data_IF_143412764972
#
_entry.id   IF_143412764972
#
_cell.length_a   1.000
_cell.length_b   1.000
_cell.length_c   1.000
_cell.angle_alpha   90.00
_cell.angle_beta   90.00
_cell.angle_gamma   90.00
#
_symmetry.space_group_name_H-M   'P 1'
#
loop_
_entity.id
_entity.type
_entity.pdbx_description
1 polymer ?
#
# COMPACT_ATOMS: atom_id res chain seq x y z
N UNK A 1 19.84 -11.40 17.45
CA UNK A 1 20.77 -10.69 16.38
C UNK A 1 20.34 -11.09 14.67
N UNK A 2 19.54 -12.29 14.82
CA UNK A 2 19.09 -12.30 12.94
C UNK A 2 17.87 -11.19 12.50
N UNK A 3 16.99 -11.00 13.34
CA UNK A 3 16.13 -10.26 13.02
C UNK A 3 16.26 -8.78 13.12
N UNK A 4 17.28 -8.25 13.56
CA UNK A 4 18.12 -6.85 13.21
C UNK A 4 18.61 -6.36 11.74
N UNK A 5 19.53 -7.94 12.38
CA UNK A 5 20.21 -8.08 10.24
C UNK A 5 19.27 -8.37 9.48
N UNK A 6 18.16 -8.54 9.67
CA UNK A 6 17.45 -9.30 8.34
C UNK A 6 16.36 -7.95 7.86
N UNK A 7 16.17 -6.96 9.22
CA UNK A 7 15.57 -5.19 9.07
C UNK A 7 16.08 -4.43 8.09
N UNK A 8 17.58 -4.35 8.87
CA UNK A 8 18.67 -3.79 8.15
C UNK A 8 18.75 -3.70 6.45
N UNK A 9 18.86 -5.42 6.61
CA UNK A 9 18.66 -5.63 4.69
C UNK A 9 17.68 -5.39 3.96
N UNK A 10 16.34 -5.53 4.62
CA UNK A 10 15.43 -5.45 3.91
C UNK A 10 15.15 -3.77 3.88
N UNK A 11 15.88 -3.14 4.45
CA UNK A 11 15.62 -1.68 4.46
C UNK A 11 16.69 -1.14 3.45
N UNK A 12 18.05 -1.55 3.04
CA UNK A 12 18.86 -1.63 1.92
C UNK A 12 18.00 -1.97 1.04
N UNK A 13 17.64 -2.92 0.71
CA UNK A 13 16.86 -3.19 -0.77
C UNK A 13 15.95 -2.61 -1.18
N UNK A 14 15.33 -1.74 0.17
CA UNK A 14 14.56 -1.10 -0.10
C UNK A 14 14.87 0.59 -0.88
N UNK A 15 15.90 1.30 0.41
CA UNK A 15 16.96 2.51 -0.98
C UNK A 15 17.03 2.07 -2.31
N UNK A 16 17.44 1.03 -2.20
CA UNK A 16 17.83 0.62 -3.21
C UNK A 16 17.29 0.76 -4.66
N UNK A 17 16.20 0.09 -4.78
CA UNK A 17 14.90 0.35 -5.80
C UNK A 17 14.19 1.62 -5.41
N UNK A 18 14.05 2.28 -4.06
CA UNK A 18 13.84 3.95 -4.22
C UNK A 18 14.34 4.56 -5.24
N UNK A 19 16.17 4.43 -5.20
CA UNK A 19 16.66 4.75 -5.68
C UNK A 19 16.89 4.96 -7.29
N UNK A 20 16.38 3.61 -7.83
CA UNK A 20 16.44 3.51 -9.29
C UNK A 20 15.40 4.55 -9.68
N UNK A 21 14.50 3.99 -8.91
CA UNK A 21 13.35 4.04 -9.80
C UNK A 21 12.92 6.28 -10.04
N UNK A 22 13.62 6.69 -8.86
CA UNK A 22 14.01 7.85 -8.60
C UNK A 22 14.61 8.80 -9.76
N UNK A 23 16.24 8.01 -9.45
CA UNK A 23 17.46 8.95 -10.24
C UNK A 23 17.02 8.24 -11.96
N UNK A 24 17.00 7.17 -12.09
CA UNK A 24 17.01 6.91 -13.41
C UNK A 24 15.58 7.09 -14.21
N UNK A 25 13.99 7.32 -13.51
CA UNK A 25 13.01 7.58 -14.42
C UNK A 25 12.34 8.94 -14.16
N UNK A 26 12.57 9.25 -12.88
CA UNK A 26 11.62 10.42 -12.32
C UNK A 26 12.48 11.69 -12.20
N UNK A 27 13.83 11.81 -11.92
CA UNK A 27 14.92 13.25 -11.81
C UNK A 27 15.15 13.35 -13.47
N UNK A 28 15.45 12.50 -14.44
CA UNK A 28 15.44 13.17 -15.70
C UNK A 28 14.28 13.63 -16.34
N UNK A 29 13.00 13.18 -15.58
CA UNK A 29 12.42 13.79 -16.56
C UNK A 29 11.37 14.29 -15.83
N UNK A 30 11.95 15.60 -14.80
CA UNK A 30 11.73 16.78 -14.17
C UNK A 30 10.64 16.06 -13.32
N UNK A 31 10.25 15.18 -13.28
CA UNK A 31 9.06 14.36 -12.07
C UNK A 31 9.21 14.84 -10.63
N UNK A 32 8.58 15.37 -9.68
CA UNK A 32 9.29 15.68 -8.74
C UNK A 32 8.53 14.84 -7.56
N UNK A 33 9.52 14.48 -6.53
CA UNK A 33 8.61 13.85 -5.40
C UNK A 33 7.91 14.67 -4.40
N UNK A 34 6.85 14.59 -4.37
CA UNK A 34 5.92 15.52 -3.55
C UNK A 34 6.46 15.18 -1.55
N UNK A 35 5.52 15.56 -0.83
CA UNK A 35 5.78 15.72 0.23
C UNK A 35 6.40 16.93 0.98
N UNK A 36 7.43 16.44 1.91
CA UNK A 36 8.12 17.50 2.76
C UNK A 36 9.25 18.10 1.64
N UNK A 37 10.27 17.41 0.73
CA UNK A 37 10.52 18.37 -0.66
C UNK A 37 9.74 18.79 -1.52
N UNK A 38 8.96 18.62 -1.96
CA UNK A 38 8.04 19.66 -2.70
C UNK A 38 7.54 20.83 -1.96
N UNK A 39 7.08 20.94 -0.57
CA UNK A 39 6.96 22.20 0.48
C UNK A 39 8.31 22.78 0.25
N UNK A 40 9.36 22.12 0.39
CA UNK A 40 10.58 22.92 0.53
C UNK A 40 10.66 23.52 -0.33
N UNK A 41 10.77 23.13 -1.89
CA UNK A 41 10.60 23.93 -3.02
C UNK A 41 9.59 24.95 -3.74
N UNK A 42 8.44 25.08 -2.57
CA UNK A 42 7.95 26.44 -2.43
C UNK A 42 8.20 27.35 -1.67
N UNK A 43 8.83 27.24 -0.17
CA UNK A 43 9.58 28.10 -0.18
C UNK A 43 10.83 28.23 -0.39
N UNK A 44 11.48 27.52 -1.31
CA UNK A 44 12.81 28.29 -1.81
C UNK A 44 12.00 29.40 -2.91
N UNK A 45 11.59 29.45 -3.54
CA UNK A 45 10.68 29.80 -4.46
C UNK A 45 10.43 31.25 -3.96
N UNK A 46 9.66 31.33 -2.69
CA UNK A 46 9.06 32.29 -2.15
C UNK A 46 9.92 33.44 -1.36
N UNK A 47 11.01 32.73 -0.90
CA UNK A 47 12.09 33.06 -0.11
C UNK A 47 13.11 32.89 0.08
N UNK A 48 13.92 31.78 -1.58
CA UNK A 48 15.23 31.77 -1.73
C UNK A 48 16.03 31.01 -1.22
N UNK A 49 15.47 30.29 0.29
CA UNK A 49 15.92 29.84 1.29
C UNK A 49 16.60 28.21 0.54
N UNK A 50 18.25 27.73 0.72
CA UNK A 50 18.12 26.84 0.16
C UNK A 50 17.48 25.48 0.58
N UNK A 51 16.96 24.35 -0.75
CA UNK A 51 15.84 23.40 -0.70
C UNK A 51 16.55 22.41 0.13
N UNK A 52 17.49 21.73 0.28
CA UNK A 52 17.94 20.75 1.18
C UNK A 52 18.19 21.29 2.57
N UNK A 53 18.46 22.75 2.86
CA UNK A 53 18.73 23.10 4.45
C UNK A 53 17.09 23.34 4.96
N UNK A 54 15.95 23.58 3.80
CA UNK A 54 14.54 23.76 4.52
C UNK A 54 13.79 22.33 4.56
N UNK A 55 14.85 21.09 3.82
CA UNK A 55 14.53 19.58 4.09
C UNK A 55 14.67 19.01 5.13
N UNK A 56 16.01 19.44 5.51
CA UNK A 56 16.52 19.40 6.76
C UNK A 56 14.96 19.71 8.15
N UNK A 57 15.45 21.20 8.19
CA UNK A 57 14.53 22.19 8.97
C UNK A 57 13.33 21.38 9.44
N UNK A 58 12.25 21.14 7.92
CA UNK A 58 11.16 20.78 8.32
C UNK A 58 10.79 19.15 8.89
N UNK A 59 12.28 18.46 8.47
CA UNK A 59 12.31 16.78 9.12
C UNK A 59 12.35 16.75 10.43
N UNK A 60 13.35 17.53 10.80
CA UNK A 60 13.56 17.72 12.55
C UNK A 60 12.29 17.63 13.07
N UNK A 61 11.38 18.56 13.19
CA UNK A 61 10.20 18.57 13.77
C UNK A 61 9.23 16.95 13.58
N UNK A 62 9.19 16.68 12.38
CA UNK A 62 8.76 15.76 12.35
C UNK A 62 9.49 14.15 12.98
N UNK A 63 10.70 14.38 12.68
CA UNK A 63 11.05 13.08 13.42
C UNK A 63 11.23 12.86 15.11
N UNK A 64 11.27 14.43 15.57
CA UNK A 64 11.14 14.68 17.07
C UNK A 64 9.58 14.26 17.54
N UNK A 65 8.35 14.52 16.65
CA UNK A 65 7.07 14.13 17.07
C UNK A 65 7.05 11.97 17.14
N UNK A 66 7.58 11.73 15.20
CA UNK A 66 7.92 10.28 15.45
C UNK A 66 8.32 9.54 16.71
N UNK A 67 9.69 9.94 17.26
CA UNK A 67 10.24 9.23 18.07
C UNK A 67 9.06 9.75 19.35
N UNK A 68 8.45 10.15 19.67
CA UNK A 68 7.64 10.35 20.49
C UNK A 68 6.47 9.12 20.23
N UNK A 69 6.20 9.17 19.40
CA UNK A 69 4.93 8.07 18.74
C UNK A 69 5.01 6.91 18.63
N UNK A 70 6.34 6.52 18.30
CA UNK A 70 7.02 5.22 17.80
C UNK A 70 8.48 4.93 18.13
N UNK A 71 8.82 5.48 19.42
CA UNK A 71 10.04 5.00 19.81
C UNK A 71 11.79 5.27 18.97
N UNK A 72 12.42 4.71 19.77
CA UNK A 72 13.93 4.60 19.34
C UNK A 72 13.95 4.00 18.10
N UNK A 73 12.97 2.91 18.08
CA UNK A 73 13.83 1.56 16.79
C UNK A 73 13.19 1.61 15.71
N UNK A 74 12.28 2.83 15.62
CA UNK A 74 11.76 3.43 14.26
C UNK A 74 12.19 4.51 14.29
N UNK A 75 12.66 5.48 14.78
CA UNK A 75 13.49 6.54 14.66
C UNK A 75 14.99 6.18 13.92
N UNK A 76 15.79 5.04 14.50
CA UNK A 76 17.32 4.93 13.97
C UNK A 76 16.73 3.73 12.69
N UNK A 77 15.98 3.45 12.53
CA UNK A 77 15.43 2.59 11.09
C UNK A 77 15.02 3.46 10.01
N UNK A 78 14.51 4.49 10.61
CA UNK A 78 14.19 5.51 9.86
C UNK A 78 15.29 6.82 9.00
N UNK A 79 15.92 7.00 9.85
CA UNK A 79 17.22 7.73 9.99
C UNK A 79 18.66 7.40 9.07
N UNK A 80 18.58 5.76 9.31
CA UNK A 80 19.06 5.03 8.36
C UNK A 80 19.03 5.09 6.81
N UNK A 81 17.64 4.73 6.93
CA UNK A 81 16.41 4.43 5.64
C UNK A 81 16.60 5.65 4.98
N UNK A 82 16.69 7.17 5.84
CA UNK A 82 16.90 8.04 5.10
C UNK A 82 18.36 8.53 4.03
N UNK A 83 19.09 8.28 5.26
CA UNK A 83 20.51 8.66 5.05
C UNK A 83 20.95 8.03 3.63
N UNK A 84 20.52 6.49 3.79
CA UNK A 84 20.96 5.36 3.33
C UNK A 84 20.39 5.78 1.59
N UNK A 85 19.05 6.00 1.45
CA UNK A 85 18.30 6.48 0.20
C UNK A 85 18.59 8.26 -0.42
N UNK A 86 19.83 8.26 0.41
CA UNK A 86 20.15 9.58 0.10
C UNK A 86 21.10 9.47 -0.63
N UNK A 87 22.14 8.59 0.07
CA UNK A 87 23.63 8.53 -0.48
C UNK A 87 23.04 7.70 -1.87
N UNK A 88 22.13 6.71 -2.25
CA UNK A 88 22.32 5.41 -3.06
C UNK A 88 21.72 6.74 -4.07
N UNK A 89 20.92 7.61 -4.10
CA UNK A 89 20.53 8.47 -5.37
C UNK A 89 21.46 9.54 -5.87
N UNK A 90 22.28 10.17 -5.13
CA UNK A 90 23.51 10.67 -5.46
C UNK A 90 24.44 9.76 -5.98
N UNK A 91 24.89 8.74 -5.61
CA UNK A 91 25.58 7.78 -5.99
C UNK A 91 24.87 7.71 -7.51
N UNK A 92 23.60 7.04 -7.61
CA UNK A 92 23.22 6.42 -9.18
C UNK A 92 23.40 7.94 -10.02
N UNK A 93 23.47 9.22 -9.51
CA UNK A 93 23.15 10.33 -9.94
C UNK A 93 24.50 10.30 -11.04
N UNK A 94 25.77 10.18 -10.30
CA UNK A 94 26.82 9.88 -10.99
C UNK A 94 27.11 8.76 -12.16
N UNK A 95 25.85 7.89 -12.52
CA UNK A 95 26.05 7.24 -13.40
C UNK A 95 25.32 7.22 -14.77
N UNK A 96 24.44 8.55 -14.98
CA UNK A 96 23.98 9.69 -15.97
C UNK A 96 23.16 8.69 -16.89
N UNK A 97 22.34 7.68 -16.16
CA UNK A 97 21.67 6.45 -16.48
C UNK A 97 20.26 7.10 -17.01
N UNK A 98 19.35 7.67 -18.21
CA UNK A 98 18.26 7.86 -18.27
C UNK A 98 17.51 7.11 -18.61
N UNK A 99 16.68 6.11 -18.01
CA UNK A 99 15.97 4.96 -18.80
C UNK A 99 14.68 5.06 -19.49
N UNK A 100 14.41 5.94 -19.98
CA UNK A 100 13.34 7.02 -20.81
C UNK A 100 13.13 8.28 -20.48
N UNK A 101 12.83 8.82 -21.84
CA UNK A 101 12.94 10.45 -22.20
C UNK A 101 11.31 10.73 -22.12
N UNK A 102 10.46 9.69 -22.11
CA UNK A 102 8.97 9.67 -21.92
C UNK A 102 8.15 9.81 -20.66
N UNK A 103 7.77 11.03 -20.48
CA UNK A 103 7.53 11.77 -18.92
C UNK A 103 6.40 10.75 -18.27
N UNK A 104 5.78 9.81 -19.58
CA UNK A 104 4.51 9.32 -18.74
C UNK A 104 4.90 7.80 -18.60
N UNK A 105 5.90 7.33 -19.64
CA UNK A 105 6.08 6.00 -19.04
C UNK A 105 7.35 6.05 -17.64
N UNK A 106 8.09 7.42 -17.51
CA UNK A 106 9.11 7.63 -16.45
C UNK A 106 7.93 7.70 -15.34
N UNK A 107 6.57 8.30 -15.08
CA UNK A 107 5.78 8.15 -14.46
C UNK A 107 5.30 6.99 -13.57
N UNK A 108 5.04 6.36 -14.35
CA UNK A 108 4.46 4.69 -14.53
C UNK A 108 5.29 4.09 -14.01
N UNK A 109 6.40 4.02 -14.93
CA UNK A 109 7.61 2.72 -14.11
C UNK A 109 8.12 3.60 -12.88
N UNK A 110 8.77 4.46 -13.01
CA UNK A 110 9.45 5.08 -11.55
C UNK A 110 8.27 4.78 -10.85
N UNK A 111 6.99 4.78 -10.77
CA UNK A 111 6.54 5.35 -9.60
C UNK A 111 6.09 3.55 -9.15
N UNK A 112 6.07 2.39 -10.36
CA UNK A 112 5.96 1.04 -9.27
C UNK A 112 7.58 0.80 -8.75
N UNK A 113 8.93 0.90 -9.75
CA UNK A 113 10.04 1.07 -8.73
C UNK A 113 9.91 1.30 -7.83
N UNK A 114 10.14 2.50 -7.42
CA UNK A 114 9.61 3.79 -6.71
C UNK A 114 8.99 3.40 -5.39
N UNK A 115 7.68 2.61 -5.76
CA UNK A 115 6.68 2.25 -4.85
C UNK A 115 7.00 0.97 -4.02
N UNK A 116 7.35 0.22 -5.11
CA UNK A 116 7.94 -1.05 -4.02
C UNK A 116 9.24 -1.03 -3.34
N UNK A 117 9.94 0.10 -3.59
CA UNK A 117 11.36 0.28 -2.71
C UNK A 117 10.51 0.45 -1.66
N UNK A 118 9.97 1.98 -1.64
CA UNK A 118 8.78 2.31 0.02
C UNK A 118 8.15 1.56 0.39
N UNK A 119 7.57 0.76 0.18
CA UNK A 119 6.59 0.08 0.23
C UNK A 119 7.35 -1.60 1.05
N UNK A 120 8.59 -1.89 0.73
CA UNK A 120 9.56 -2.24 1.15
C UNK A 120 10.04 -2.10 2.88
N UNK A 121 10.56 -0.41 2.82
CA UNK A 121 10.88 0.10 3.79
C UNK A 121 9.67 0.01 4.86
N UNK A 122 8.41 0.60 4.78
CA UNK A 122 7.27 0.83 5.56
C UNK A 122 7.07 -0.61 6.28
N UNK A 123 7.10 -1.73 5.56
CA UNK A 123 6.73 -2.92 5.77
C UNK A 123 7.77 -3.84 6.69
N UNK A 124 9.11 -3.20 7.07
CA UNK A 124 9.77 -3.36 8.21
C UNK A 124 9.80 -2.58 9.69
N UNK A 125 8.86 -1.27 8.88
CA UNK A 125 8.01 -0.39 9.75
C UNK A 125 9.07 0.88 10.39
N UNK A 126 10.06 1.13 9.29
CA UNK A 126 10.85 1.87 8.84
C UNK A 126 10.57 3.48 8.21
N UNK A 127 11.13 4.53 7.82
CA UNK A 127 10.66 5.28 6.19
C UNK A 127 11.52 6.11 5.89
N UNK A 128 11.03 6.86 4.68
CA UNK A 128 12.68 7.50 4.07
C UNK A 128 12.54 8.64 4.51
N UNK A 129 11.81 9.39 5.78
CA UNK A 129 11.30 10.40 6.30
C UNK A 129 10.44 11.57 5.35
N UNK A 130 10.38 12.64 6.01
CA UNK A 130 9.26 13.34 5.51
C UNK A 130 8.02 13.48 5.53
N UNK A 131 6.70 13.65 4.76
CA UNK A 131 5.27 13.20 5.07
C UNK A 131 4.79 11.85 5.06
N UNK A 132 5.64 10.75 5.09
CA UNK A 132 5.92 9.44 5.44
C UNK A 132 5.40 9.14 6.83
N UNK A 133 6.19 10.05 7.64
CA UNK A 133 5.86 10.28 9.10
C UNK A 133 4.46 10.48 9.84
N UNK A 134 4.07 11.71 8.64
CA UNK A 134 2.75 12.60 9.17
C UNK A 134 1.72 11.08 8.80
N UNK A 135 1.92 10.78 7.50
CA UNK A 135 0.95 9.96 7.14
C UNK A 135 1.01 8.64 8.12
N UNK A 136 1.94 8.20 9.06
CA UNK A 136 2.10 6.90 9.78
C UNK A 136 1.50 7.96 11.15
N UNK A 137 1.58 8.90 11.47
CA UNK A 137 0.68 8.97 12.60
C UNK A 137 -0.23 9.14 12.47
N UNK A 138 -0.96 10.01 11.15
CA UNK A 138 -2.55 10.19 11.08
C UNK A 138 -2.92 8.70 10.85
N UNK A 139 -2.58 7.73 10.57
CA UNK A 139 -3.07 6.53 10.26
C UNK A 139 -3.78 5.63 11.87
N UNK A 140 -2.64 6.24 12.97
CA UNK A 140 -3.13 5.76 14.16
C UNK A 140 -4.65 6.28 14.40
N UNK A 141 -4.67 7.26 13.60
CA UNK A 141 -6.18 7.93 13.87
C UNK A 141 -7.30 7.42 13.06
N UNK A 142 -6.66 7.21 11.93
CA UNK A 142 -7.39 6.44 10.87
C UNK A 142 -7.72 5.40 10.28
N UNK A 143 -7.48 4.15 10.86
CA UNK A 143 -7.21 2.56 11.12
C UNK A 143 -8.40 1.92 9.93
N UNK A 144 -9.03 2.93 9.54
CA UNK A 144 -9.73 2.17 8.40
C UNK A 144 -9.43 2.47 7.19
N UNK A 145 -8.88 4.04 6.67
CA UNK A 145 -7.90 4.01 5.62
C UNK A 145 -6.75 3.67 5.50
N UNK A 146 -6.30 3.32 3.76
CA UNK A 146 -5.36 2.60 3.70
C UNK A 146 -3.68 3.66 3.40
N UNK A 147 -2.66 3.24 4.16
CA UNK A 147 -1.57 4.19 4.09
C UNK A 147 -1.08 5.04 2.49
N UNK A 148 -1.42 4.54 1.56
CA UNK A 148 -1.37 5.26 0.58
C UNK A 148 -2.50 6.16 0.45
N UNK A 149 -3.40 5.73 0.66
CA UNK A 149 -4.74 7.00 0.70
C UNK A 149 -4.07 8.10 1.45
N UNK A 150 -4.28 8.25 2.53
CA UNK A 150 -3.62 9.47 3.54
C UNK A 150 -2.49 10.03 2.71
N UNK A 151 -1.42 9.04 2.39
CA UNK A 151 -0.35 9.68 1.69
C UNK A 151 -0.86 10.09 0.51
N UNK A 152 -1.29 10.02 -0.68
CA UNK A 152 -1.75 10.92 -1.79
C UNK A 152 -2.27 11.99 -2.01
N UNK A 153 -3.60 11.75 -0.43
CA UNK A 153 -4.43 13.40 -0.39
C UNK A 153 -3.57 14.40 0.44
N UNK A 154 -2.26 13.64 1.03
CA UNK A 154 -1.54 14.99 1.76
C UNK A 154 -0.52 15.38 0.69
N UNK A 155 -0.47 14.34 -0.44
CA UNK A 155 0.98 14.43 -1.28
C UNK A 155 -0.22 15.54 -2.69
N UNK A 156 -1.12 15.69 -3.00
CA UNK A 156 -2.16 15.69 -3.83
C UNK A 156 -1.95 17.38 -3.83
N UNK A 157 -2.26 17.97 -2.53
CA UNK A 157 -2.50 19.52 -1.73
C UNK A 157 -1.32 19.96 -1.73
N UNK A 158 0.09 19.39 -1.50
CA UNK A 158 1.44 20.21 -1.87
C UNK A 158 1.94 20.32 -3.32
N UNK A 159 1.43 19.18 -4.40
CA UNK A 159 1.86 19.12 -5.18
C UNK A 159 0.69 20.12 -6.13
N UNK A 160 -0.34 20.37 -5.84
CA UNK A 160 -1.13 21.23 -6.37
C UNK A 160 -1.30 22.73 -5.60
N UNK A 161 -0.06 22.85 -4.82
CA UNK A 161 0.23 24.13 -4.07
C UNK A 161 1.77 24.47 -5.14
N UNK A 162 2.72 23.55 -5.32
CA UNK A 162 3.94 23.58 -5.72
C UNK A 162 3.27 24.04 -7.35
N UNK A 163 2.13 23.31 -8.34
CA UNK A 163 1.97 23.45 -9.42
C UNK A 163 1.95 25.36 -9.56
N UNK A 164 0.42 25.71 -8.84
CA UNK A 164 0.06 27.08 -8.11
C UNK A 164 1.60 28.22 -8.83
N UNK A 165 2.05 27.84 -7.31
CA UNK A 165 3.66 28.99 -7.04
C UNK A 165 4.30 28.93 -8.00
N UNK A 166 4.75 27.57 -8.71
CA UNK A 166 6.27 27.44 -9.63
C UNK A 166 5.81 27.41 -11.12
N UNK A 167 4.36 27.59 -11.02
CA UNK A 167 3.99 27.42 -12.84
C UNK A 167 3.95 26.59 -13.32
N UNK A 168 4.18 25.04 -12.92
CA UNK A 168 4.92 23.90 -13.53
C UNK A 168 3.71 22.97 -13.72
N UNK A 169 2.34 23.27 -13.93
CA UNK A 169 1.07 22.50 -14.16
C UNK A 169 1.32 20.97 -14.69
N UNK A 170 2.43 21.07 -16.13
CA UNK A 170 2.85 19.66 -16.56
C UNK A 170 3.42 18.61 -16.00
N UNK A 171 4.61 19.13 -15.80
CA UNK A 171 5.35 18.37 -14.25
C UNK A 171 4.83 17.59 -13.30
N UNK A 172 3.96 18.50 -12.80
CA UNK A 172 2.82 18.63 -11.37
C UNK A 172 1.73 17.61 -11.88
N UNK A 173 1.28 17.26 -12.75
CA UNK A 173 0.20 16.15 -13.62
C UNK A 173 1.38 14.67 -13.49
N UNK A 174 2.44 14.74 -14.07
CA UNK A 174 3.37 13.97 -13.79
C UNK A 174 3.23 13.07 -12.80
N UNK A 175 4.03 14.21 -12.05
CA UNK A 175 3.96 14.06 -10.63
C UNK A 175 3.03 13.34 -9.94
N UNK A 176 1.37 13.43 -9.47
CA UNK A 176 0.42 13.05 -9.77
C UNK A 176 0.27 11.63 -10.12
N UNK A 177 0.47 11.55 -11.15
CA UNK A 177 0.40 10.14 -11.95
C UNK A 177 1.41 9.20 -10.98
N UNK A 178 2.77 9.62 -11.02
CA UNK A 178 3.70 8.96 -10.44
C UNK A 178 3.12 8.71 -8.87
N UNK A 179 2.91 9.73 -7.99
CA UNK A 179 2.68 9.38 -7.18
C UNK A 179 1.02 8.64 -6.70
N UNK A 180 0.21 8.68 -7.60
CA UNK A 180 -0.58 7.77 -7.70
C UNK A 180 -0.69 6.07 -7.64
N UNK A 181 0.11 5.79 -9.10
CA UNK A 181 1.00 4.48 -8.76
C UNK A 181 1.76 4.07 -7.55
N UNK A 182 3.03 4.89 -7.16
CA UNK A 182 3.44 4.38 -6.06
C UNK A 182 2.89 3.90 -4.83
N UNK A 183 1.85 5.37 -4.96
CA UNK A 183 0.46 4.59 -3.36
C UNK A 183 0.07 3.67 -3.86
N UNK A 184 -0.48 2.60 -4.86
CA UNK A 184 -0.79 2.01 -5.03
C UNK A 184 -0.48 0.63 -5.03
N UNK A 185 1.24 1.06 -5.00
CA UNK A 185 2.15 -0.15 -4.81
C UNK A 185 2.55 -0.72 -3.44
N UNK A 186 3.09 0.21 -2.97
CA UNK A 186 2.98 0.37 -1.57
C UNK A 186 1.79 -0.03 -0.56
N UNK A 187 0.90 0.60 -1.29
CA UNK A 187 -0.37 -0.21 -0.22
C UNK A 187 -0.47 -1.53 -0.63
N UNK A 188 -0.25 -2.39 -2.07
CA UNK A 188 0.15 -3.66 -2.46
C UNK A 188 0.97 -4.72 -2.01
N UNK A 189 2.37 -3.46 -1.36
CA UNK A 189 3.75 -4.47 -0.37
C UNK A 189 3.05 -4.91 0.89
N UNK A 190 2.18 -3.58 1.20
CA UNK A 190 1.79 -3.46 3.04
C UNK A 190 1.09 -4.38 3.35
N UNK A 191 -0.34 -4.48 1.94
CA UNK A 191 -1.55 -5.22 2.73
C UNK A 191 -1.92 -6.47 1.75
N UNK A 192 -1.17 -6.87 0.43
CA UNK A 192 -1.00 -7.42 -0.67
C UNK A 192 -2.32 -7.34 -1.03
N UNK A 193 -2.79 -8.18 -2.04
CA UNK A 193 -3.58 -8.69 -3.15
C UNK A 193 -4.72 -8.79 -1.82
N UNK A 194 -5.69 -8.22 -1.81
CA UNK A 194 -7.60 -8.67 -1.02
C UNK A 194 -7.48 -9.95 -1.71
N UNK A 195 -7.29 -11.45 -0.74
CA UNK A 195 -7.08 -12.31 -1.17
C UNK A 195 -8.44 -13.07 -0.80
N UNK A 196 -8.70 -12.92 0.42
CA UNK A 196 -9.91 -13.78 0.51
C UNK A 196 -11.47 -12.63 0.28
N UNK A 197 -12.27 -13.50 -0.02
CA UNK A 197 -14.07 -13.60 -0.34
C UNK A 197 -14.73 -13.92 1.22
N UNK A 198 -15.72 -12.98 1.19
CA UNK A 198 -16.81 -14.13 2.37
C UNK A 198 -17.99 -14.26 1.23
N UNK A 199 -18.07 -15.50 0.92
CA UNK A 199 -19.41 -15.89 -0.20
C UNK A 199 -20.59 -16.35 0.81
N UNK A 200 -22.15 -15.66 0.60
CA UNK A 200 -23.07 -16.45 1.09
C UNK A 200 -24.19 -17.45 0.16
N UNK A 201 -24.65 -18.47 0.28
CA UNK A 201 -24.78 -19.42 -0.63
C UNK A 201 -26.64 -19.47 0.12
N UNK A 202 -27.16 -18.97 -0.70
CA UNK A 202 -28.48 -19.72 -0.03
C UNK A 202 -28.90 -20.81 -1.32
N UNK A 203 -29.41 -21.98 -0.87
CA UNK A 203 -29.52 -23.16 -2.16
C UNK A 203 -30.94 -24.50 -0.71
N UNK A 204 -31.52 -24.67 -1.92
CA UNK A 204 -32.22 -25.93 -1.07
C UNK A 204 -31.49 -27.04 -1.13
N UNK A 205 -30.35 -27.25 -1.47
CA UNK A 205 -29.15 -28.59 -1.86
C UNK A 205 -28.01 -27.72 -1.10
N UNK A 206 -28.43 -27.18 0.55
CA UNK A 206 -27.01 -26.80 1.61
C UNK A 206 -26.53 -28.09 1.95
N UNK A 207 -26.54 -29.24 2.15
CA UNK A 207 -26.13 -30.38 2.87
C UNK A 207 -25.11 -30.49 1.95
N UNK A 208 -25.64 -31.25 0.52
CA UNK A 208 -24.84 -31.62 -0.38
C UNK A 208 -23.58 -30.61 -0.90
N UNK A 209 -23.77 -29.38 -1.16
CA UNK A 209 -23.02 -28.15 -1.51
C UNK A 209 -21.81 -27.84 0.11
N UNK A 210 -22.47 -28.20 0.81
CA UNK A 210 -21.57 -27.82 2.19
C UNK A 210 -20.71 -29.70 2.48
N UNK A 211 -21.13 -30.79 2.14
CA UNK A 211 -19.98 -31.52 1.84
C UNK A 211 -19.60 -31.50 0.79
N UNK A 212 -19.43 -31.40 -0.45
CA UNK A 212 -18.44 -30.91 -1.26
C UNK A 212 -17.62 -29.73 -1.11
N UNK A 213 -18.10 -28.69 -0.46
CA UNK A 213 -16.81 -27.44 0.02
C UNK A 213 -15.80 -28.06 0.75
N UNK A 214 -16.14 -28.93 1.76
CA UNK A 214 -15.85 -29.38 3.17
C UNK A 214 -14.21 -30.48 2.47
N UNK A 215 -15.15 -31.79 1.85
CA UNK A 215 -14.36 -32.73 1.46
C UNK A 215 -14.09 -32.42 -0.06
N UNK A 216 -14.31 -31.68 -0.40
CA UNK A 216 -14.10 -31.69 -2.22
C UNK A 216 -12.73 -30.79 -2.26
N UNK A 217 -12.33 -30.37 -3.51
CA UNK A 217 -11.23 -29.65 -3.68
C UNK A 217 -11.13 -28.51 -3.20
N UNK A 218 -11.65 -27.90 -2.77
CA UNK A 218 -11.60 -26.75 -2.00
C UNK A 218 -10.92 -26.96 -0.79
N UNK A 219 -11.34 -27.85 -0.07
CA UNK A 219 -11.16 -27.95 1.29
C UNK A 219 -11.41 -26.70 2.55
N UNK A 220 -12.27 -25.93 2.41
CA UNK A 220 -12.88 -24.89 3.36
C UNK A 220 -13.73 -25.71 4.48
N UNK A 221 -13.65 -24.26 5.13
CA UNK A 221 -14.21 -24.18 6.77
C UNK A 221 -16.19 -23.77 6.19
N UNK A 222 -17.14 -24.37 6.43
CA UNK A 222 -18.60 -23.92 6.08
C UNK A 222 -19.19 -23.57 7.41
N UNK A 223 -19.75 -22.55 7.60
CA UNK A 223 -20.75 -22.22 8.55
C UNK A 223 -22.19 -22.18 8.14
N UNK A 224 -23.15 -22.74 9.09
CA UNK A 224 -24.84 -22.66 9.04
C UNK A 224 -25.14 -21.53 9.57
N UNK A 225 -25.79 -20.76 8.65
CA UNK A 225 -25.88 -19.68 9.12
C UNK A 225 -28.14 -19.73 9.02
N UNK A 226 -28.47 -19.56 10.14
CA UNK A 226 -30.00 -19.95 10.45
C UNK A 226 -30.47 -18.98 10.06
N UNK A 227 -31.62 -18.43 8.87
CA UNK A 227 -32.11 -17.33 8.41
C UNK A 227 -33.68 -17.60 8.48
N UNK A 228 -34.28 -16.42 8.28
CA UNK A 228 -36.27 -17.07 7.68
C UNK A 228 -36.44 -16.32 7.00
N UNK A 229 -36.84 -16.61 5.61
CA UNK A 229 -37.52 -16.23 4.31
C UNK A 229 -38.84 -15.36 4.24
N UNK A 230 -38.30 -13.69 4.57
CA UNK A 230 -39.30 -12.96 5.04
C UNK A 230 -40.38 -12.62 4.15
N UNK A 231 -40.47 -12.90 2.87
CA UNK A 231 -41.57 -13.48 1.75
C UNK A 231 -42.06 -14.68 2.07
N UNK A 232 -41.95 -15.60 2.09
CA UNK A 232 -41.74 -17.12 2.36
C UNK A 232 -42.84 -17.70 3.80
N UNK A 233 -41.73 -16.90 4.36
CA UNK A 233 -42.31 -17.60 6.26
C UNK A 233 -41.20 -18.70 6.37
N UNK A 234 -40.07 -19.20 5.13
CA UNK A 234 -39.66 -20.80 5.44
C UNK A 234 -38.57 -20.63 6.36
N UNK A 235 -38.08 -21.33 7.08
CA UNK A 235 -36.38 -21.71 7.87
C UNK A 235 -35.68 -21.86 6.46
N UNK A 236 -34.51 -21.42 6.60
CA UNK A 236 -33.36 -21.12 5.69
C UNK A 236 -32.37 -20.94 5.67
N UNK A 237 -31.11 -22.12 5.81
CA UNK A 237 -29.77 -22.36 5.91
C UNK A 237 -28.84 -21.17 4.75
N UNK A 238 -28.33 -20.59 5.67
CA UNK A 238 -27.21 -19.76 4.48
C UNK A 238 -25.76 -20.44 4.77
N UNK A 239 -25.25 -20.95 3.73
CA UNK A 239 -23.66 -21.38 3.96
C UNK A 239 -23.01 -19.95 3.91
N UNK A 240 -22.04 -19.57 4.87
CA UNK A 240 -21.02 -18.59 4.48
C UNK A 240 -19.39 -19.33 5.04
N UNK A 241 -19.02 -18.93 3.65
CA UNK A 241 -17.43 -19.57 3.88
C UNK A 241 -16.83 -18.40 3.34
N UNK A 242 -15.66 -18.78 3.58
CA UNK A 242 -14.54 -17.82 3.35
C UNK A 242 -13.62 -18.57 2.81
N UNK A 243 -13.06 -17.91 1.59
CA UNK A 243 -12.46 -18.71 0.12
C UNK A 243 -11.31 -17.75 0.16
N UNK A 244 -10.42 -18.19 -0.58
CA UNK A 244 -9.30 -17.19 -1.28
C UNK A 244 -10.41 -16.69 -2.73
N UNK A 245 -9.98 -15.20 -3.53
CA UNK A 245 -10.38 -14.70 -4.41
C UNK A 245 -10.32 -15.77 -5.86
N UNK A 246 -9.24 -16.27 -5.88
CA UNK A 246 -8.94 -17.34 -7.09
C UNK A 246 -10.04 -18.59 -6.92
N UNK A 247 -10.10 -18.92 -5.77
CA UNK A 247 -11.14 -20.16 -5.47
C UNK A 247 -12.63 -19.61 -6.17
N UNK A 248 -13.06 -18.31 -6.65
CA UNK A 248 -14.37 -18.22 -6.54
C UNK A 248 -15.11 -19.24 -7.83
N UNK A 249 -14.25 -18.83 -8.97
CA UNK A 249 -14.69 -19.17 -9.74
C UNK A 249 -14.91 -21.07 -9.99
N UNK A 250 -14.49 -21.59 -9.25
CA UNK A 250 -14.75 -23.01 -8.46
C UNK A 250 -16.01 -23.36 -7.44
N UNK A 251 -16.25 -22.37 -6.70
CA UNK A 251 -16.83 -22.74 -6.15
C UNK A 251 -18.41 -22.34 -6.36
N UNK A 252 -17.97 -21.90 -7.47
CA UNK A 252 -19.59 -20.90 -8.47
C UNK A 252 -19.86 -22.31 -8.99
N UNK A 253 -18.86 -22.81 -9.59
CA UNK A 253 -19.28 -23.89 -10.55
C UNK A 253 -19.90 -25.13 -10.07
N UNK A 254 -19.22 -25.04 -8.44
CA UNK A 254 -20.05 -26.35 -8.10
C UNK A 254 -21.06 -26.11 -7.44
N UNK A 255 -21.25 -25.07 -6.62
CA UNK A 255 -22.81 -24.48 -6.37
C UNK A 255 -23.93 -24.77 -7.21
N UNK A 256 -23.61 -24.25 -9.17
CA UNK A 256 -24.20 -24.03 -10.04
C UNK A 256 -24.22 -25.81 -10.43
N UNK A 257 -23.48 -26.90 -10.00
CA UNK A 257 -23.83 -28.31 -10.17
C UNK A 257 -24.85 -28.77 -9.79
N UNK A 258 -25.27 -28.53 -8.58
CA UNK A 258 -26.06 -28.75 -7.62
C UNK A 258 -27.23 -27.69 -7.58
N UNK A 259 -27.49 -26.92 -7.48
CA UNK A 259 -28.63 -25.62 -8.19
C UNK A 259 -28.24 -24.12 -8.66
N UNK A 260 -28.58 -24.66 -10.01
CA UNK A 260 -28.87 -23.55 -10.78
C UNK A 260 -29.38 -22.38 -10.02
N UNK A 261 -30.41 -22.18 -9.53
CA UNK A 261 -31.40 -21.14 -8.95
C UNK A 261 -30.80 -20.57 -7.54
N UNK A 262 -29.43 -21.39 -7.40
CA UNK A 262 -28.66 -20.66 -5.98
C UNK A 262 -28.69 -19.36 -6.03
N UNK A 263 -28.66 -18.53 -4.89
CA UNK A 263 -28.24 -17.19 -4.58
C UNK A 263 -27.29 -17.16 -4.16
N UNK A 264 -26.25 -16.59 -5.00
CA UNK A 264 -24.80 -16.47 -4.58
C UNK A 264 -24.31 -15.08 -4.29
N UNK A 265 -23.76 -14.54 -3.19
CA UNK A 265 -23.32 -13.51 -3.23
C UNK A 265 -21.28 -13.22 -2.36
N UNK A 266 -20.69 -12.75 -2.75
CA UNK A 266 -19.71 -12.41 -2.90
C UNK A 266 -19.52 -10.85 -2.36
N UNK A 267 -18.21 -10.78 -1.36
CA UNK A 267 -18.37 -9.92 -0.80
C UNK A 267 -16.55 -10.05 0.05
N UNK A 268 -16.16 -8.98 -0.51
CA UNK A 268 -14.40 -9.20 -0.17
C UNK A 268 -14.09 -8.74 1.52
N UNK A 269 -13.47 -9.58 1.92
CA UNK A 269 -12.93 -9.50 3.09
C UNK A 269 -11.58 -9.10 3.22
N UNK A 270 -11.32 -8.03 4.07
CA UNK A 270 -10.15 -7.30 4.26
C UNK A 270 -9.07 -7.66 4.71
N UNK A 271 -9.21 -8.13 6.00
CA UNK A 271 -8.75 -8.97 7.03
C UNK A 271 -9.05 -10.57 7.64
N UNK A 272 -8.42 -11.53 7.09
CA UNK A 272 -9.18 -13.00 7.26
C UNK A 272 -8.02 -13.31 8.03
N UNK A 273 -8.18 -13.95 9.35
CA UNK A 273 -6.89 -14.17 10.38
C UNK A 273 -7.86 -15.91 10.66
N UNK A 274 -6.68 -17.00 10.82
CA UNK A 274 -6.90 -18.05 11.22
C UNK A 274 -6.59 -19.09 9.81
N UNK A 275 -6.74 -20.15 10.26
CA UNK A 275 -6.47 -21.59 9.62
C UNK A 275 -6.56 -21.28 8.22
N UNK A 276 -5.89 -21.77 7.15
CA UNK A 276 -5.91 -21.78 5.92
C UNK A 276 -5.75 -19.60 5.40
N UNK A 277 -5.45 -18.97 6.51
CA UNK A 277 -5.08 -17.15 6.08
C UNK A 277 -4.30 -17.08 7.01
N UNK A 278 -3.81 -16.18 7.05
CA UNK A 278 -2.93 -15.05 7.78
C UNK A 278 -2.99 -15.91 9.32
N UNK A 279 -1.93 -15.83 9.82
CA UNK A 279 -1.55 -16.20 11.51
C UNK A 279 -1.96 -14.74 12.12
N UNK A 280 -2.93 -14.84 13.36
CA UNK A 280 -3.14 -14.26 14.20
C UNK A 280 -2.16 -13.39 15.16
N UNK A 281 -0.74 -14.23 15.14
CA UNK A 281 -0.04 -13.98 15.83
C UNK A 281 1.12 -13.53 14.87
N UNK A 282 1.17 -13.10 13.99
CA UNK A 282 2.06 -12.14 12.81
C UNK A 282 1.80 -10.84 12.58
N UNK A 283 0.22 -10.92 13.19
CA UNK A 283 -0.32 -8.51 13.21
C UNK A 283 0.90 -8.44 13.92
N UNK A 284 1.25 -7.40 13.75
CA UNK A 284 1.90 -6.15 14.82
C UNK A 284 1.39 -5.49 14.55
#
# INVERSE_FOLDING_TARGET
MPHLVRKYLTIVLGCVFYAIGFQFFLYPNNITSGGVVGTAMIVNQLTGFPVGVMTILLNVPLFLVAWRHFGLDFMVGSLFGMGLSSVLVDLFAGFGIIATDDPMLAAVIGGVIKGAGLGIIYYVGATTGGIDIVVKILRKKLASVNFGTIMLSLDTIIIAAYAMVLGRYESAMYTLICMYVTTKVVDLVLYGIDNACICYIISEHTEEITKEIVSGTLHRGVTLLEGKGAYSGAHREVLMCVIKRQQIGELKRLVKAYDEKAFFIVTNAKNVFGNGFENISEVR
#
